data_IF_894192232004
#
_entry.id   IF_894192232004
#
_cell.length_a   1.000
_cell.length_b   1.000
_cell.length_c   1.000
_cell.angle_alpha   90.00
_cell.angle_beta   90.00
_cell.angle_gamma   90.00
#
_symmetry.space_group_name_H-M   'P 1'
#
loop_
_entity.id
_entity.type
_entity.pdbx_description
1 polymer ?
#
# COMPACT_ATOMS: atom_id res chain seq x y z
N UNK A 1 2.03 22.05 8.05
CA UNK A 1 1.59 21.42 8.63
C UNK A 1 3.01 21.22 8.76
N UNK A 2 4.17 21.32 9.62
CA UNK A 2 5.74 20.59 9.59
C UNK A 2 5.58 19.24 10.21
N UNK A 3 6.09 18.37 9.44
CA UNK A 3 6.58 17.31 10.00
C UNK A 3 7.80 16.57 9.82
N UNK A 4 8.41 15.18 10.29
CA UNK A 4 9.20 14.33 10.72
C UNK A 4 8.91 13.33 10.27
N UNK A 5 9.87 12.92 8.99
CA UNK A 5 9.71 11.60 8.83
C UNK A 5 11.35 10.84 8.71
N UNK A 6 10.87 9.91 9.57
CA UNK A 6 12.12 8.87 10.02
C UNK A 6 11.41 7.14 9.05
N UNK A 7 12.62 6.86 8.25
CA UNK A 7 12.39 5.80 6.78
C UNK A 7 13.71 4.83 7.38
N UNK A 8 13.22 3.82 7.55
CA UNK A 8 14.03 2.72 8.47
C UNK A 8 13.97 1.53 7.06
N UNK A 9 14.67 0.50 6.18
CA UNK A 9 14.78 -0.19 5.47
C UNK A 9 15.16 -1.34 5.59
N UNK A 10 15.57 -2.42 6.14
CA UNK A 10 16.79 -3.35 6.47
C UNK A 10 15.81 -4.40 5.32
N UNK A 11 17.39 -4.69 4.60
CA UNK A 11 17.22 -5.74 3.55
C UNK A 11 18.53 -6.96 3.76
N UNK A 12 18.62 -7.69 4.24
CA UNK A 12 19.13 -8.87 4.77
C UNK A 12 19.93 -9.59 3.31
N UNK A 13 21.18 -9.87 3.61
CA UNK A 13 21.34 -10.66 1.65
C UNK A 13 21.54 -9.61 0.52
N UNK A 14 20.78 -8.46 0.70
CA UNK A 14 20.53 -7.80 -0.68
C UNK A 14 22.11 -7.17 -1.33
N UNK A 15 22.54 -7.71 -2.53
CA UNK A 15 23.74 -7.22 -3.06
C UNK A 15 23.69 -6.02 -3.96
N UNK A 16 24.61 -4.92 -3.98
CA UNK A 16 23.77 -3.63 -4.58
C UNK A 16 25.12 -3.64 -5.61
N UNK A 17 24.93 -2.87 -6.98
CA UNK A 17 25.77 -2.50 -7.82
C UNK A 17 25.78 -0.97 -7.30
N UNK A 18 27.08 -0.20 -7.18
CA UNK A 18 27.58 0.86 -6.56
C UNK A 18 28.06 2.02 -8.14
N UNK A 19 27.14 2.79 -8.58
CA UNK A 19 27.94 3.86 -9.02
C UNK A 19 28.71 4.83 -8.39
N UNK A 20 29.19 5.95 -8.94
CA UNK A 20 29.75 6.77 -7.85
C UNK A 20 28.25 7.44 -7.57
N UNK A 21 27.57 7.72 -8.47
CA UNK A 21 26.10 8.52 -7.53
C UNK A 21 24.88 7.71 -7.14
N UNK A 22 25.16 6.55 -7.35
CA UNK A 22 23.55 5.56 -7.22
C UNK A 22 23.81 3.70 -6.70
N UNK A 23 22.92 3.74 -6.01
CA UNK A 23 23.23 2.16 -5.81
C UNK A 23 21.66 1.35 -6.58
N UNK A 24 22.40 0.35 -7.49
CA UNK A 24 21.04 -0.45 -7.72
C UNK A 24 21.48 -1.58 -7.06
N UNK A 25 20.03 -2.21 -6.45
CA UNK A 25 20.17 -3.57 -6.26
C UNK A 25 20.17 -4.50 -7.34
N UNK A 26 20.75 -6.33 -7.11
CA UNK A 26 21.22 -6.93 -8.15
C UNK A 26 20.25 -7.87 -7.95
N UNK A 27 20.51 -8.21 -6.43
CA UNK A 27 19.62 -9.29 -5.52
C UNK A 27 17.98 -8.85 -5.62
N UNK A 28 16.97 -9.24 -6.39
CA UNK A 28 15.73 -8.95 -6.24
C UNK A 28 14.55 -9.89 -5.54
N UNK A 29 15.37 -11.03 -5.03
CA UNK A 29 14.67 -11.98 -3.88
C UNK A 29 14.89 -11.49 -2.38
N UNK A 30 15.93 -10.69 -2.37
CA UNK A 30 15.84 -10.65 -0.76
C UNK A 30 14.67 -10.03 -0.13
N UNK A 31 14.51 -10.61 1.16
CA UNK A 31 13.64 -9.63 1.72
C UNK A 31 13.72 -8.20 2.45
N UNK A 32 12.72 -7.13 1.82
CA UNK A 32 12.62 -6.04 2.09
C UNK A 32 11.79 -5.43 3.57
N UNK A 33 12.50 -5.01 4.22
CA UNK A 33 11.56 -4.46 5.80
C UNK A 33 11.47 -3.11 5.51
N UNK A 34 10.95 -2.73 5.47
CA UNK A 34 10.39 -0.88 5.52
C UNK A 34 9.71 -0.45 7.27
N UNK A 35 10.38 0.31 7.79
CA UNK A 35 9.47 0.76 9.22
C UNK A 35 9.80 2.52 8.50
N UNK A 36 8.02 3.10 8.40
CA UNK A 36 8.49 4.76 8.37
C UNK A 36 7.11 4.99 9.37
N UNK A 37 8.12 5.88 10.45
CA UNK A 37 7.65 6.55 11.36
C UNK A 37 7.64 8.12 11.08
N UNK A 38 6.23 9.13 11.31
CA UNK A 38 6.04 10.31 10.83
C UNK A 38 5.62 10.94 12.18
N UNK A 39 6.07 12.32 12.30
CA UNK A 39 5.40 12.72 13.26
C UNK A 39 5.56 14.33 12.95
N UNK A 40 4.43 15.09 13.79
CA UNK A 40 4.20 16.39 13.87
C UNK A 40 3.96 17.51 14.82
N UNK A 41 4.05 17.68 15.65
CA UNK A 41 4.27 18.94 16.69
C UNK A 41 3.34 19.71 16.80
N UNK A 42 2.56 19.81 17.36
CA UNK A 42 1.50 21.30 17.80
C UNK A 42 2.71 22.32 17.69
N UNK A 43 2.36 23.71 17.04
CA UNK A 43 2.44 24.88 17.58
C UNK A 43 4.48 25.39 17.03
N UNK A 44 4.82 23.62 16.32
CA UNK A 44 6.36 23.69 15.66
C UNK A 44 6.18 24.46 14.32
N UNK A 45 6.77 25.28 13.77
CA UNK A 45 6.91 25.75 12.42
C UNK A 45 5.12 25.67 12.19
N UNK A 46 4.67 26.45 12.93
CA UNK A 46 2.56 26.34 12.27
C UNK A 46 2.48 25.22 11.90
N UNK A 47 2.64 24.07 12.84
CA UNK A 47 1.63 23.28 12.85
C UNK A 47 0.66 23.24 13.66
N UNK A 48 -0.90 23.11 12.98
CA UNK A 48 -1.85 23.36 13.96
C UNK A 48 -2.42 21.91 14.81
N UNK A 49 -1.66 20.14 14.25
CA UNK A 49 -1.70 19.26 15.00
C UNK A 49 -1.45 18.63 15.27
N UNK A 50 -0.85 17.89 16.41
CA UNK A 50 -0.23 16.67 16.44
C UNK A 50 -0.22 15.59 16.14
N UNK A 51 0.81 15.10 15.06
CA UNK A 51 0.63 14.15 14.25
C UNK A 51 1.81 12.96 14.59
N UNK A 52 1.11 11.92 14.79
CA UNK A 52 1.82 10.87 14.64
C UNK A 52 1.09 9.36 14.22
N UNK A 53 2.21 9.25 12.80
CA UNK A 53 1.76 7.56 12.05
C UNK A 53 2.74 7.19 12.22
N UNK A 54 2.74 5.29 11.75
CA UNK A 54 3.69 4.30 12.15
C UNK A 54 3.25 3.85 10.65
N UNK A 55 4.06 3.14 9.90
CA UNK A 55 3.83 1.92 8.59
C UNK A 55 5.47 0.75 8.57
N UNK A 56 4.61 -0.12 8.74
CA UNK A 56 4.80 -1.24 8.63
C UNK A 56 5.16 -1.90 6.94
N UNK A 57 6.69 -2.35 6.71
CA UNK A 57 5.91 -3.36 5.06
C UNK A 57 7.32 -4.31 5.31
N UNK A 58 6.64 -5.29 4.38
CA UNK A 58 7.79 -6.73 3.99
C UNK A 58 7.19 -7.19 2.59
N UNK A 59 8.29 -6.91 1.85
CA UNK A 59 8.16 -7.19 0.56
C UNK A 59 9.53 -8.22 0.53
N UNK A 60 8.74 -9.50 -0.98
CA UNK A 60 9.81 -10.68 -1.02
C UNK A 60 9.53 -11.02 -1.96
N UNK A 61 10.51 -11.44 -2.90
CA UNK A 61 9.99 -12.64 -4.18
C UNK A 61 10.38 -13.65 -3.76
N UNK A 62 9.83 -14.35 -4.34
CA UNK A 62 9.83 -15.99 -4.58
C UNK A 62 9.72 -16.80 -5.98
N UNK A 63 10.78 -17.10 -6.34
CA UNK A 63 11.22 -18.03 -7.48
C UNK A 63 10.99 -19.54 -7.73
N UNK A 64 9.72 -19.59 -8.56
CA UNK A 64 9.45 -21.12 -8.88
C UNK A 64 10.03 -21.35 -10.06
N UNK A 65 11.36 -21.33 -10.71
CA UNK A 65 11.83 -22.21 -11.52
C UNK A 65 11.47 -21.82 -12.78
N UNK A 66 11.34 -23.01 -13.40
CA UNK A 66 9.96 -23.03 -14.70
C UNK A 66 9.20 -21.84 -14.50
N UNK A 67 8.26 -22.14 -13.86
CA UNK A 67 6.99 -21.34 -13.27
C UNK A 67 6.84 -19.67 -13.59
N UNK A 68 7.94 -19.42 -13.09
CA UNK A 68 8.29 -17.69 -12.89
C UNK A 68 8.62 -17.30 -11.86
N UNK A 69 7.81 -16.03 -10.95
CA UNK A 69 8.04 -15.88 -9.51
C UNK A 69 7.05 -15.04 -9.34
N UNK A 70 7.30 -15.30 -7.46
CA UNK A 70 5.87 -14.32 -7.16
C UNK A 70 6.36 -13.06 -6.28
N UNK A 71 5.71 -11.99 -6.58
CA UNK A 71 6.12 -10.74 -5.44
C UNK A 71 4.79 -10.39 -4.45
N UNK A 72 5.56 -10.78 -3.45
CA UNK A 72 4.92 -10.46 -2.22
C UNK A 72 4.76 -9.10 -1.75
N UNK A 73 4.13 -8.34 -1.71
CA UNK A 73 3.85 -7.22 -0.64
C UNK A 73 2.54 -7.22 0.25
N UNK A 74 3.24 -6.76 1.91
CA UNK A 74 2.31 -6.49 2.57
C UNK A 74 2.67 -5.59 3.57
N UNK A 75 1.73 -4.52 4.03
CA UNK A 75 2.09 -3.07 4.16
C UNK A 75 0.83 -3.02 5.87
N UNK A 76 1.19 -2.89 6.43
CA UNK A 76 0.60 -1.89 7.95
C UNK A 76 0.94 -0.83 8.45
N UNK A 77 -0.27 -0.20 8.60
CA UNK A 77 -0.18 1.72 8.93
C UNK A 77 -1.00 1.83 10.00
N UNK A 78 -0.99 2.76 11.12
CA UNK A 78 -1.80 3.33 12.05
C UNK A 78 -1.42 4.65 12.68
N UNK A 79 -2.34 5.60 12.49
CA UNK A 79 -2.28 6.71 13.03
C UNK A 79 -2.46 6.83 14.58
N UNK A 80 -1.79 6.94 15.15
CA UNK A 80 -1.67 7.14 16.90
C UNK A 80 -2.90 8.07 17.40
N UNK A 81 -2.17 9.61 16.55
CA UNK A 81 -3.15 10.65 17.62
C UNK A 81 -4.65 11.47 16.86
N UNK A 82 -5.36 11.84 17.48
CA UNK A 82 -6.47 12.58 16.64
C UNK A 82 -5.98 13.52 15.57
N UNK A 83 -6.66 13.26 14.55
CA UNK A 83 -6.38 13.50 13.48
C UNK A 83 -7.44 13.66 12.34
N UNK A 84 -7.62 15.24 11.17
CA UNK A 84 -9.08 15.15 10.48
C UNK A 84 -8.85 14.59 9.49
N UNK A 85 -9.76 14.26 8.39
CA UNK A 85 -9.52 13.14 7.36
C UNK A 85 -8.69 13.72 6.38
N UNK A 86 -8.22 14.40 6.16
CA UNK A 86 -7.51 14.52 5.40
C UNK A 86 -5.60 14.00 5.46
N UNK A 87 -5.74 14.12 6.76
CA UNK A 87 -4.19 13.28 7.31
C UNK A 87 -4.32 11.98 8.01
N UNK A 88 -5.38 11.43 7.91
CA UNK A 88 -6.14 9.31 8.09
C UNK A 88 -5.38 8.86 6.54
N UNK A 89 -5.44 7.96 6.99
CA UNK A 89 -5.32 6.69 5.78
C UNK A 89 -5.92 6.54 4.60
N UNK A 90 -5.99 7.18 3.39
CA UNK A 90 -6.58 7.05 2.24
C UNK A 90 -6.39 6.16 1.34
N UNK A 91 -6.78 4.87 1.16
CA UNK A 91 -6.22 4.02 0.24
C UNK A 91 -6.42 4.53 -0.86
N UNK A 92 -5.26 4.57 -1.92
CA UNK A 92 -4.64 4.65 -3.09
C UNK A 92 -5.54 4.70 -4.26
N UNK A 93 -6.71 5.11 -4.83
CA UNK A 93 -7.39 4.66 -5.88
C UNK A 93 -6.70 5.18 -6.82
N UNK A 94 -7.00 4.31 -8.04
CA UNK A 94 -6.08 4.59 -9.36
C UNK A 94 -7.23 5.76 -10.31
N UNK A 95 -6.78 7.45 -9.84
CA UNK A 95 -7.69 8.31 -11.01
C UNK A 95 -7.00 8.65 -12.63
N UNK A 96 -6.23 7.52 -13.02
CA UNK A 96 -5.21 7.95 -14.15
C UNK A 96 -6.01 6.46 -15.33
N UNK A 97 -5.41 7.04 -16.42
CA UNK A 97 -5.71 6.28 -17.49
C UNK A 97 -4.58 4.70 -17.58
N UNK A 98 -3.27 5.47 -17.02
CA UNK A 98 -2.32 4.25 -16.71
C UNK A 98 -2.59 3.66 -15.46
N UNK A 99 -2.12 2.40 -15.51
CA UNK A 99 -2.02 1.50 -14.33
C UNK A 99 -0.86 1.65 -13.41
N UNK A 100 -1.57 2.25 -12.20
CA UNK A 100 -0.57 2.89 -11.14
C UNK A 100 -0.27 1.50 -9.91
N UNK A 101 0.84 1.26 -10.07
CA UNK A 101 1.41 0.10 -8.91
C UNK A 101 1.08 0.74 -7.32
N UNK A 102 0.61 -0.58 -6.93
CA UNK A 102 0.14 -0.16 -5.45
C UNK A 102 -1.82 0.71 -5.46
N UNK A 103 -2.09 0.63 -6.40
CA UNK A 103 -3.26 1.53 -6.34
C UNK A 103 -4.25 0.32 -6.86
N UNK A 104 -5.62 1.15 -6.16
CA UNK A 104 -7.23 -0.33 -5.83
C UNK A 104 -7.65 0.46 -7.74
N UNK A 105 -8.41 -0.21 -8.70
CA UNK A 105 -8.43 0.10 -9.82
C UNK A 105 -9.90 -0.09 -9.50
N UNK A 106 -10.88 -0.45 -8.92
CA UNK A 106 -12.21 -1.01 -8.19
C UNK A 106 -12.58 0.31 -7.27
N UNK A 107 -11.67 1.01 -7.19
CA UNK A 107 -12.05 2.08 -5.72
C UNK A 107 -12.10 3.67 -6.01
N UNK A 108 -12.96 4.42 -5.63
CA UNK A 108 -12.94 5.85 -5.97
C UNK A 108 -12.12 6.19 -4.77
N UNK A 109 -11.61 7.60 -5.18
CA UNK A 109 -11.10 8.50 -4.18
C UNK A 109 -12.04 8.95 -2.64
N UNK A 110 -11.25 8.87 -2.28
CA UNK A 110 -11.75 9.17 -0.86
C UNK A 110 -13.35 7.95 -0.18
N UNK A 111 -13.44 7.16 -0.92
CA UNK A 111 -14.16 6.19 -0.34
C UNK A 111 -13.97 5.83 0.94
N UNK A 112 -12.84 5.18 1.15
CA UNK A 112 -12.73 4.60 2.49
C UNK A 112 -11.52 5.78 3.57
N UNK A 113 -11.82 5.42 4.25
CA UNK A 113 -11.10 5.87 5.52
C UNK A 113 -10.79 5.71 6.82
N UNK A 114 -9.48 5.30 6.87
CA UNK A 114 -9.41 4.68 8.20
C UNK A 114 -7.85 5.31 8.97
N UNK A 115 -8.28 4.93 10.29
CA UNK A 115 -6.84 5.26 10.98
C UNK A 115 -5.89 3.65 11.03
N UNK A 116 -6.73 2.76 10.84
CA UNK A 116 -5.68 1.62 10.97
C UNK A 116 -5.85 0.71 9.87
N UNK A 117 -4.82 0.02 8.60
CA UNK A 117 -4.95 -0.76 7.45
C UNK A 117 -4.20 -1.88 7.85
N UNK A 118 -4.36 -2.86 7.15
CA UNK A 118 -3.39 -3.86 6.37
C UNK A 118 -3.80 -4.05 5.23
N UNK A 119 -2.53 -4.13 4.09
CA UNK A 119 -2.90 -4.84 2.92
C UNK A 119 -2.07 -5.21 2.27
N UNK A 120 -2.17 -5.95 1.36
CA UNK A 120 -1.75 -7.27 0.89
C UNK A 120 -1.42 -6.70 -1.20
N UNK A 121 -0.28 -7.16 -1.37
CA UNK A 121 -0.58 -7.14 -2.72
C UNK A 121 0.30 -8.14 -3.12
N UNK A 122 -0.32 -9.56 -3.87
CA UNK A 122 0.48 -10.94 -4.66
C UNK A 122 0.49 -10.65 -6.22
N UNK A 123 1.60 -10.45 -6.49
CA UNK A 123 1.79 -10.37 -8.12
C UNK A 123 2.26 -11.91 -8.38
N UNK A 124 2.33 -12.43 -9.32
CA UNK A 124 2.46 -13.79 -9.91
C UNK A 124 2.92 -13.34 -11.35
N UNK A 125 4.01 -13.77 -12.00
CA UNK A 125 4.61 -13.80 -13.51
C UNK A 125 4.92 -15.32 -13.49
N UNK A 126 4.24 -16.03 -14.46
CA UNK A 126 4.09 -17.88 -14.84
C UNK A 126 5.02 -17.38 -16.10
N UNK A 127 5.36 -16.21 -16.75
CA UNK A 127 6.80 -15.90 -18.07
C UNK A 127 6.37 -17.03 -18.75
N UNK A 128 5.20 -17.32 -18.95
CA UNK A 128 4.44 -18.14 -20.30
C UNK A 128 4.43 -19.34 -20.01
N UNK A 129 4.25 -20.14 -18.63
CA UNK A 129 4.38 -21.44 -18.09
C UNK A 129 3.22 -21.81 -19.18
N UNK A 130 1.89 -21.20 -19.13
CA UNK A 130 0.97 -21.98 -19.68
C UNK A 130 0.79 -22.09 -20.98
N UNK A 131 0.72 -20.56 -21.60
CA UNK A 131 0.35 -19.85 -22.96
C UNK A 131 1.52 -20.72 -23.76
N UNK A 132 2.79 -20.68 -23.58
CA UNK A 132 4.01 -21.47 -24.10
C UNK A 132 3.80 -23.00 -24.59
N UNK A 133 2.65 -23.78 -23.86
CA UNK A 133 2.37 -24.66 -24.22
C UNK A 133 1.36 -25.00 -25.51
N UNK A 134 0.64 -24.01 -25.88
CA UNK A 134 -0.11 -23.96 -26.71
C UNK A 134 0.46 -23.40 -27.85
N UNK A 135 0.67 -23.96 -29.18
CA UNK A 135 1.64 -23.98 -30.18
C UNK A 135 1.37 -22.58 -31.03
N UNK A 136 -0.14 -22.57 -31.25
CA UNK A 136 -0.33 -21.04 -31.97
C UNK A 136 0.29 -19.58 -30.91
N UNK A 137 -0.29 -20.14 -29.15
CA UNK A 137 -0.37 -19.13 -28.56
C UNK A 137 1.42 -18.47 -28.36
N UNK A 138 2.24 -19.37 -28.49
CA UNK A 138 3.44 -19.49 -28.05
C UNK A 138 3.92 -18.60 -29.54
N UNK A 139 3.67 -17.86 -30.56
CA UNK A 139 3.98 -16.97 -31.43
C UNK A 139 3.90 -15.50 -31.43
N UNK A 140 2.94 -15.89 -30.37
CA UNK A 140 2.80 -14.26 -29.95
C UNK A 140 3.63 -13.92 -28.61
N UNK A 141 4.31 -14.80 -27.94
CA UNK A 141 5.24 -14.58 -26.48
C UNK A 141 4.54 -13.88 -25.69
N UNK A 142 2.89 -14.13 -25.62
CA UNK A 142 2.56 -13.88 -24.41
C UNK A 142 2.53 -14.32 -22.97
N UNK A 143 3.04 -13.23 -22.01
CA UNK A 143 3.21 -13.87 -20.85
C UNK A 143 2.18 -13.80 -19.21
N UNK A 144 1.80 -14.64 -19.00
CA UNK A 144 0.58 -14.77 -17.84
C UNK A 144 1.20 -13.54 -17.04
N UNK A 145 0.55 -12.59 -15.96
CA UNK A 145 0.48 -11.93 -14.94
C UNK A 145 -1.11 -12.31 -13.87
N UNK A 146 -0.87 -12.61 -12.59
CA UNK A 146 -1.93 -12.50 -11.83
C UNK A 146 -1.81 -11.46 -11.07
N UNK A 147 -2.65 -10.97 -10.54
CA UNK A 147 -2.20 -9.97 -9.40
C UNK A 147 -3.45 -9.64 -8.21
N UNK A 148 -3.30 -10.01 -6.91
CA UNK A 148 -4.36 -10.13 -6.08
C UNK A 148 -4.25 -9.23 -5.30
N UNK A 149 -5.02 -8.40 -5.10
CA UNK A 149 -4.86 -7.13 -3.98
C UNK A 149 -5.72 -7.34 -3.40
N UNK A 150 -5.50 -6.95 -1.89
CA UNK A 150 -7.07 -6.42 -0.97
C UNK A 150 -6.17 -6.05 0.28
N UNK A 151 -6.85 -4.95 0.85
CA UNK A 151 -6.89 -4.07 2.34
C UNK A 151 -8.03 -4.30 3.61
N UNK A 152 -7.43 -4.77 4.61
CA UNK A 152 -8.72 -4.61 6.17
C UNK A 152 -8.22 -3.04 6.38
N UNK A 153 -9.15 -2.21 6.56
CA UNK A 153 -9.15 -1.09 6.95
C UNK A 153 -10.01 -1.05 8.55
N UNK A 154 -9.52 0.38 9.18
CA UNK A 154 -10.67 0.58 10.76
C UNK A 154 -10.54 1.57 11.06
N UNK A 155 -11.35 2.38 11.16
CA UNK A 155 -11.57 3.50 11.73
C UNK A 155 -11.93 3.76 13.21
N UNK A 156 -11.26 3.97 13.81
CA UNK A 156 -11.40 4.15 15.49
C UNK A 156 -12.46 5.50 16.03
N UNK A 157 -13.08 4.78 16.96
CA UNK A 157 -14.19 5.86 17.42
C UNK A 157 -13.50 7.71 17.68
N UNK A 158 -12.12 7.40 18.27
CA UNK A 158 -11.30 8.91 18.17
C UNK A 158 -11.24 9.74 17.49
N UNK A 159 -10.94 8.94 15.97
CA UNK A 159 -11.10 9.72 14.30
C UNK A 159 -12.18 10.01 13.57
N UNK A 160 -13.44 9.31 14.30
CA UNK A 160 -14.95 9.40 13.80
C UNK A 160 -15.34 10.67 14.12
N UNK A 161 -15.72 11.42 13.15
CA UNK A 161 -16.50 13.17 13.34
C UNK A 161 -18.17 12.77 14.42
N UNK A 162 -18.65 11.57 13.62
CA UNK A 162 -20.04 11.13 13.74
C UNK A 162 -20.39 10.88 15.33
N UNK A 163 -19.34 10.62 16.07
CA UNK A 163 -19.33 9.18 17.17
C UNK A 163 -19.96 9.73 18.57
N UNK A 164 -18.96 11.44 18.72
CA UNK A 164 -18.83 12.28 19.81
C UNK A 164 -18.49 13.41 20.02
N UNK A 165 -19.80 14.46 20.17
CA UNK A 165 -19.29 16.05 20.58
C UNK A 165 -17.62 16.38 21.09
N UNK A 166 -17.24 15.54 22.03
CA UNK A 166 -15.27 15.63 22.13
C UNK A 166 -14.63 15.38 20.51
N UNK A 167 -15.20 15.32 19.68
CA UNK A 167 -14.60 15.15 18.39
C UNK A 167 -14.86 16.44 17.49
N UNK A 168 -15.71 17.51 18.37
CA UNK A 168 -15.71 18.75 17.20
C UNK A 168 -14.02 19.61 17.04
N UNK A 169 -14.32 20.37 15.70
CA UNK A 169 -13.08 20.33 15.33
C UNK A 169 -12.27 19.19 14.24
N UNK A 170 -13.20 18.33 14.50
CA UNK A 170 -12.75 17.07 13.39
C UNK A 170 -13.24 17.68 11.57
N UNK A 171 -13.09 17.30 10.59
CA UNK A 171 -14.11 17.94 9.43
C UNK A 171 -14.54 16.84 9.29
N UNK A 172 -16.49 17.02 9.33
CA UNK A 172 -16.96 16.23 8.28
C UNK A 172 -16.52 15.32 7.27
N UNK A 173 -17.07 13.80 6.93
CA UNK A 173 -15.98 12.99 5.72
C UNK A 173 -16.80 13.77 4.72
N UNK A 174 -15.90 13.31 3.06
CA UNK A 174 -16.73 13.97 2.23
C UNK A 174 -17.99 13.17 1.71
N UNK A 175 -18.83 13.47 1.12
CA UNK A 175 -20.11 12.55 0.42
C UNK A 175 -19.83 11.25 -0.34
N UNK A 176 -20.21 10.21 0.28
CA UNK A 176 -19.68 8.93 -0.80
C UNK A 176 -18.27 8.48 0.22
N UNK A 177 -18.33 8.96 1.13
CA UNK A 177 -17.10 8.15 2.12
C UNK A 177 -17.98 6.84 2.88
N UNK A 178 -16.61 5.81 3.08
CA UNK A 178 -17.65 4.96 3.58
C UNK A 178 -16.56 4.36 5.01
N UNK A 179 -17.20 4.01 5.81
CA UNK A 179 -16.18 3.04 6.92
C UNK A 179 -16.45 1.72 6.55
N UNK A 180 -14.50 1.12 6.70
CA UNK A 180 -14.47 0.05 6.70
C UNK A 180 -14.89 -0.81 8.36
N UNK A 181 -15.52 -1.68 7.37
CA UNK A 181 -15.66 -3.00 8.70
C UNK A 181 -14.30 -4.15 8.90
N UNK A 182 -14.12 -3.56 10.07
CA UNK A 182 -13.02 -4.67 10.43
C UNK A 182 -13.08 -6.02 10.18
N UNK A 183 -13.83 -6.47 10.67
CA UNK A 183 -14.72 -7.99 10.23
C UNK A 183 -14.77 -8.25 8.79
N UNK A 184 -14.40 -7.63 7.71
CA UNK A 184 -14.83 -7.60 6.57
C UNK A 184 -14.04 -7.43 5.84
N UNK A 185 -12.93 -8.35 4.88
CA UNK A 185 -12.10 -7.08 3.54
C UNK A 185 -12.87 -6.81 2.51
N UNK A 186 -12.61 -4.95 2.56
CA UNK A 186 -13.50 -4.31 2.31
C UNK A 186 -13.26 -4.36 0.67
N UNK A 187 -11.79 -4.55 0.48
CA UNK A 187 -11.50 -4.32 -1.33
C UNK A 187 -10.61 -5.24 -1.23
N UNK A 188 -10.70 -6.35 -2.69
CA UNK A 188 -9.96 -7.55 -2.68
C UNK A 188 -10.37 -7.52 -4.36
N UNK A 189 -9.42 -7.30 -5.41
CA UNK A 189 -9.51 -7.77 -6.68
C UNK A 189 -8.42 -8.54 -6.81
N UNK A 190 -8.68 -9.20 -8.03
CA UNK A 190 -8.02 -10.14 -8.93
C UNK A 190 -7.86 -9.47 -9.89
N UNK A 191 -6.70 -9.67 -10.74
CA UNK A 191 -6.50 -8.88 -12.31
C UNK A 191 -5.68 -10.32 -12.85
N UNK A 192 -5.96 -10.16 -14.31
CA UNK A 192 -4.99 -11.32 -15.32
C UNK A 192 -4.82 -9.72 -16.35
N UNK A 193 -3.40 -10.25 -16.60
CA UNK A 193 -2.97 -9.16 -17.79
C UNK A 193 -2.16 -10.63 -18.75
N UNK A 194 -2.41 -10.51 -19.83
CA UNK A 194 -1.59 -11.15 -21.23
C UNK A 194 -0.63 -10.39 -21.96
#
# INVERSE_FOLDING_TARGET
MSEVEFKFRFAPNEKFYQTRNYRYPITLDAPVFTLNHTMAFQDVLGSSYDYQKTEIGIQKRFWFSAFGYVDILAKAGKVWTKAPYPLLILPNANLSYLVQPESYTNMNAMEFINDEYASWDITYFMNGALLNRIPLIKKLKWREVFSFRGMFGHLTDKNNPYISEQNEGLFLFPQGSYLMDPSTPSVSYTHLTL
#
